data_IF_680525050587
#
_entry.id   IF_680525050587
#
_cell.length_a   1.000
_cell.length_b   1.000
_cell.length_c   1.000
_cell.angle_alpha   90.00
_cell.angle_beta   90.00
_cell.angle_gamma   90.00
#
_symmetry.space_group_name_H-M   'P 1'
#
loop_
_entity.id
_entity.type
_entity.pdbx_description
1 polymer ?
#
# COMPACT_ATOMS: atom_id res chain seq x y z
N UNK A 1 12.67 23.00 15.19
CA UNK A 1 12.15 23.97 13.72
C UNK A 1 11.36 23.45 13.29
N UNK A 2 10.27 24.25 12.51
CA UNK A 2 9.73 23.99 11.69
C UNK A 2 9.90 23.85 10.21
N UNK A 3 9.83 22.69 9.80
CA UNK A 3 9.80 22.39 8.01
C UNK A 3 9.27 22.99 7.54
N UNK A 4 10.20 23.83 6.46
CA UNK A 4 9.28 24.71 4.90
C UNK A 4 8.94 24.25 4.18
N UNK A 5 7.92 24.46 3.76
CA UNK A 5 7.28 23.59 2.43
C UNK A 5 7.88 23.03 1.37
N UNK A 6 9.17 23.55 1.02
CA UNK A 6 9.91 22.81 -0.18
C UNK A 6 10.25 21.19 0.06
N UNK A 7 11.05 21.55 1.12
CA UNK A 7 11.25 19.86 1.72
C UNK A 7 10.23 19.13 1.96
N UNK A 8 8.78 19.34 2.91
CA UNK A 8 7.58 18.85 2.77
C UNK A 8 7.20 18.51 1.14
N UNK A 9 7.01 19.28 0.44
CA UNK A 9 6.47 18.23 -0.86
C UNK A 9 7.74 17.78 -2.04
N UNK A 10 8.68 18.12 -1.75
CA UNK A 10 9.61 17.03 -2.18
C UNK A 10 9.31 15.82 -1.83
N UNK A 11 9.47 15.73 -0.19
CA UNK A 11 9.14 13.66 0.31
C UNK A 11 7.94 13.54 -0.33
N UNK A 12 6.89 14.46 0.33
CA UNK A 12 5.56 14.40 -0.50
C UNK A 12 5.09 13.86 -1.65
N UNK A 13 5.42 14.20 -2.70
CA UNK A 13 5.46 13.24 -3.66
C UNK A 13 6.28 12.23 -4.44
N UNK A 14 6.94 11.87 -3.47
CA UNK A 14 7.57 10.28 -3.89
C UNK A 14 6.88 9.18 -3.32
N UNK A 15 5.53 9.29 -2.15
CA UNK A 15 4.80 7.96 -2.08
C UNK A 15 3.78 8.45 -2.80
N UNK A 16 3.48 6.75 -3.07
CA UNK A 16 2.30 6.37 -3.58
C UNK A 16 0.69 6.61 -3.18
N UNK A 17 0.11 7.17 -4.45
CA UNK A 17 -1.38 7.57 -3.94
C UNK A 17 -2.01 6.41 -4.84
N UNK A 18 -3.37 6.28 -4.35
CA UNK A 18 -3.95 4.89 -4.56
C UNK A 18 -5.41 5.84 -4.80
N UNK A 19 -6.00 5.69 -5.73
CA UNK A 19 -7.13 5.99 -5.82
C UNK A 19 -8.30 4.93 -6.18
N UNK A 20 -9.39 4.60 -5.94
CA UNK A 20 -10.18 3.25 -6.56
C UNK A 20 -11.39 3.59 -6.11
N UNK A 21 -12.97 3.18 -7.35
CA UNK A 21 -13.82 3.25 -6.42
C UNK A 21 -14.53 2.05 -4.95
N UNK A 22 -15.27 3.09 -4.46
CA UNK A 22 -16.00 1.86 -3.53
C UNK A 22 -16.93 1.62 -3.39
N UNK A 23 -17.79 0.72 -4.16
CA UNK A 23 -18.99 0.30 -4.08
C UNK A 23 -19.86 0.24 -2.69
N UNK A 24 -18.88 -0.19 -2.22
CA UNK A 24 -19.50 0.41 -0.65
C UNK A 24 -20.10 1.68 0.24
N UNK A 25 -18.60 2.52 -0.18
CA UNK A 25 -19.53 3.66 0.25
C UNK A 25 -19.98 4.92 -1.14
N UNK A 26 -20.37 4.13 -1.86
CA UNK A 26 -20.70 5.07 -3.50
C UNK A 26 -19.44 6.00 -3.46
N UNK A 27 -18.22 5.88 -3.59
CA UNK A 27 -17.37 6.91 -3.92
C UNK A 27 -16.10 6.44 -3.77
N UNK A 28 -15.48 7.50 -4.75
CA UNK A 28 -13.73 7.21 -5.05
C UNK A 28 -13.26 7.57 -3.75
N UNK A 29 -12.30 6.40 -3.47
CA UNK A 29 -11.67 6.16 -2.18
C UNK A 29 -9.95 6.49 -2.15
N UNK A 30 -9.30 7.11 -1.30
CA UNK A 30 -8.07 7.35 -1.44
C UNK A 30 -7.05 6.80 -0.36
N UNK A 31 -5.68 6.21 -0.66
CA UNK A 31 -5.10 5.66 0.34
C UNK A 31 -3.25 6.04 -0.65
N UNK A 32 -2.46 5.84 0.56
CA UNK A 32 -1.11 6.70 0.51
C UNK A 32 0.26 5.89 1.38
N UNK A 33 0.10 4.06 1.19
CA UNK A 33 0.80 3.28 1.42
C UNK A 33 2.28 3.76 1.26
N UNK A 34 3.02 3.64 2.18
CA UNK A 34 3.13 3.36 3.89
C UNK A 34 2.29 4.28 4.81
N UNK A 35 2.21 5.92 4.75
CA UNK A 35 1.80 6.69 5.34
C UNK A 35 0.93 6.61 5.65
N UNK A 36 -0.01 6.32 4.90
CA UNK A 36 -1.53 5.93 5.70
C UNK A 36 -2.36 5.04 4.75
N UNK A 37 -3.56 4.70 5.48
CA UNK A 37 -4.62 4.24 4.35
C UNK A 37 -5.67 4.86 4.46
N UNK A 38 -6.74 3.87 4.13
CA UNK A 38 -8.07 4.79 3.72
C UNK A 38 -8.22 6.07 4.31
N UNK A 39 -8.22 6.89 3.75
CA UNK A 39 -8.21 8.20 4.68
C UNK A 39 -9.20 9.45 4.44
N UNK A 40 -9.94 9.44 3.01
CA UNK A 40 -10.33 9.99 2.03
C UNK A 40 -11.21 9.54 1.44
N UNK A 41 -12.11 10.43 0.95
CA UNK A 41 -13.31 9.83 -0.48
C UNK A 41 -13.52 11.22 -1.12
N UNK A 42 -14.35 11.14 -2.28
CA UNK A 42 -14.98 11.92 -3.27
C UNK A 42 -15.69 11.74 -4.55
N UNK A 43 -16.03 12.04 -5.04
CA UNK A 43 -16.77 12.12 -6.11
C UNK A 43 -16.41 11.78 -7.20
N UNK A 44 -15.38 12.71 -7.65
CA UNK A 44 -14.06 12.33 -8.74
C UNK A 44 -13.01 11.71 -7.73
N UNK A 45 -12.28 10.95 -9.20
CA UNK A 45 -10.63 10.58 -8.83
C UNK A 45 -9.70 12.01 -8.72
N UNK A 46 -10.20 12.98 -9.28
CA UNK A 46 -9.53 14.73 -9.22
C UNK A 46 -9.56 14.93 -7.58
N UNK A 47 -11.15 15.05 -7.41
CA UNK A 47 -10.98 15.53 -5.91
C UNK A 47 -10.03 14.50 -4.63
N UNK A 48 -10.08 13.02 -4.68
CA UNK A 48 -9.76 12.61 -4.03
C UNK A 48 -7.84 12.41 -4.28
N UNK A 49 -7.74 12.62 -5.07
CA UNK A 49 -6.08 13.00 -5.21
C UNK A 49 -6.25 14.26 -4.61
N UNK A 50 -6.65 15.39 -5.11
CA UNK A 50 -6.32 16.51 -4.38
C UNK A 50 -6.16 16.46 -2.47
N UNK A 51 -7.33 16.25 -1.82
CA UNK A 51 -7.29 15.84 -0.66
C UNK A 51 -5.57 14.66 -0.01
N UNK A 52 -5.68 13.53 -1.47
CA UNK A 52 -4.58 13.07 -0.63
C UNK A 52 -3.13 13.48 -0.78
N UNK A 53 -2.63 14.87 -1.54
CA UNK A 53 -1.93 15.83 -1.70
C UNK A 53 -2.01 16.03 -0.89
N UNK A 54 -3.00 17.01 -0.04
CA UNK A 54 -2.66 17.56 1.38
C UNK A 54 -2.45 16.96 2.58
N UNK A 55 -2.83 15.49 2.49
CA UNK A 55 -3.00 14.65 3.78
C UNK A 55 -1.66 14.23 3.69
N UNK A 56 -1.14 13.41 2.80
CA UNK A 56 0.22 13.42 2.60
C UNK A 56 1.32 14.62 2.77
N UNK A 57 1.02 15.51 2.56
CA UNK A 57 2.06 16.85 3.15
C UNK A 57 2.40 17.14 4.39
N UNK A 58 0.63 16.98 5.33
CA UNK A 58 0.19 16.92 6.67
C UNK A 58 1.34 16.22 7.43
N UNK A 59 1.13 14.93 6.37
CA UNK A 59 1.68 13.39 7.37
C UNK A 59 3.59 13.46 7.15
N UNK A 60 3.93 14.26 6.32
CA UNK A 60 5.40 14.42 5.98
C UNK A 60 5.83 15.78 6.74
N UNK A 61 4.89 16.85 7.17
CA UNK A 61 5.44 17.70 8.16
C UNK A 61 5.48 16.85 9.59
N UNK A 62 4.94 16.59 9.96
CA UNK A 62 4.53 15.68 11.14
C UNK A 62 5.61 15.04 11.31
N UNK A 63 5.76 13.62 10.97
CA UNK A 63 7.18 12.70 10.48
C UNK A 63 8.62 14.36 10.64
N UNK A 64 8.75 15.14 10.09
CA UNK A 64 9.84 15.68 10.04
C UNK A 64 9.97 16.62 11.17
N UNK A 65 8.87 16.89 11.83
CA UNK A 65 8.91 17.93 13.07
C UNK A 65 9.19 17.00 13.83
N UNK A 66 8.86 16.13 14.65
CA UNK A 66 9.18 15.35 15.63
C UNK A 66 10.21 14.33 15.10
N UNK A 67 10.81 14.45 14.49
CA UNK A 67 12.57 13.68 13.95
C UNK A 67 11.77 12.07 14.12
N UNK A 68 10.55 11.70 13.76
CA UNK A 68 10.46 10.37 13.04
C UNK A 68 10.94 10.37 11.58
N UNK A 69 11.20 8.85 11.68
CA UNK A 69 12.25 8.40 10.53
C UNK A 69 10.58 8.69 9.64
N UNK A 70 10.82 9.05 8.17
CA UNK A 70 10.00 9.16 7.08
C UNK A 70 9.85 7.30 6.87
N UNK A 71 8.49 6.85 6.98
CA UNK A 71 8.61 5.41 5.71
C UNK A 71 8.82 5.67 4.30
N UNK A 72 9.33 4.27 4.07
CA UNK A 72 10.36 4.18 2.83
C UNK A 72 9.18 4.28 1.68
N UNK A 73 9.14 5.31 0.59
CA UNK A 73 8.26 5.38 -0.15
C UNK A 73 8.23 3.78 -1.44
N UNK A 74 6.98 3.44 -1.54
CA UNK A 74 6.61 2.36 -2.22
C UNK A 74 7.18 2.42 -3.95
N UNK A 75 6.54 4.06 -4.13
CA UNK A 75 6.80 3.76 -5.44
C UNK A 75 8.33 4.34 -6.45
N UNK A 76 8.39 2.99 -7.48
CA UNK A 76 9.87 3.15 -7.62
C UNK A 76 10.49 2.03 -7.33
N UNK A 77 10.73 1.48 -6.51
CA UNK A 77 10.58 0.48 -5.46
C UNK A 77 11.02 -0.58 -6.33
N UNK A 78 12.07 -1.52 -6.44
CA UNK A 78 12.38 -2.89 -7.42
C UNK A 78 12.11 -4.20 -6.50
N UNK A 79 11.28 -4.79 -6.43
CA UNK A 79 11.12 -6.20 -5.87
C UNK A 79 11.48 -7.29 -6.37
N UNK A 80 11.96 -8.34 -5.78
CA UNK A 80 12.84 -9.31 -6.36
C UNK A 80 11.88 -10.18 -6.65
N UNK A 81 10.47 -10.29 -6.64
CA UNK A 81 10.02 -11.63 -6.34
C UNK A 81 10.23 -12.87 -5.48
N UNK A 82 10.63 -12.32 -4.17
CA UNK A 82 11.27 -13.62 -3.55
C UNK A 82 10.98 -12.97 -2.25
N UNK A 83 9.65 -13.70 -1.36
CA UNK A 83 9.71 -13.19 -0.06
C UNK A 83 8.92 -13.91 0.76
N UNK A 84 9.02 -14.40 2.25
CA UNK A 84 8.53 -15.16 3.10
C UNK A 84 7.26 -14.90 3.11
N UNK A 85 6.12 -16.01 3.79
CA UNK A 85 4.77 -15.84 4.27
C UNK A 85 5.03 -17.11 4.95
N UNK A 86 4.61 -16.66 6.55
CA UNK A 86 4.25 -17.48 7.08
C UNK A 86 2.98 -17.59 8.17
N UNK A 87 2.35 -18.46 7.91
CA UNK A 87 0.79 -19.26 8.09
C UNK A 87 0.87 -20.47 9.14
N UNK A 88 -0.41 -20.71 9.36
CA UNK A 88 -0.73 -21.82 10.50
C UNK A 88 -0.17 -23.00 10.00
N UNK A 89 0.10 -24.16 11.13
CA UNK A 89 0.53 -25.15 10.38
C UNK A 89 -0.52 -25.65 9.23
N UNK A 90 -1.96 -25.63 10.43
CA UNK A 90 -2.68 -26.18 9.13
C UNK A 90 -2.98 -25.77 7.91
N UNK A 91 -2.88 -24.15 8.07
CA UNK A 91 -2.99 -23.77 6.19
C UNK A 91 -2.27 -23.79 5.01
N UNK A 92 -0.73 -24.30 6.04
CA UNK A 92 0.40 -24.82 5.18
C UNK A 92 0.05 -26.39 4.67
N UNK A 93 -0.40 -27.05 5.62
CA UNK A 93 -0.88 -28.34 5.13
C UNK A 93 -1.81 -28.42 3.86
N UNK A 94 -2.60 -27.68 4.37
CA UNK A 94 -4.52 -27.57 3.43
C UNK A 94 -3.62 -27.04 2.24
N UNK A 95 -2.92 -26.04 1.98
CA UNK A 95 -1.97 -25.45 0.68
C UNK A 95 -1.04 -26.71 0.16
N UNK A 96 -0.40 -27.01 0.48
CA UNK A 96 0.42 -28.04 0.54
C UNK A 96 -0.18 -29.43 -0.20
N UNK A 97 -1.69 -29.88 0.11
CA UNK A 97 -2.58 -31.03 -0.36
C UNK A 97 -3.04 -30.26 -1.76
N UNK A 98 -3.81 -29.54 -1.50
CA UNK A 98 -4.09 -28.72 -2.79
C UNK A 98 -3.24 -28.84 -4.20
N UNK A 99 -1.93 -28.42 -3.34
CA UNK A 99 -0.86 -28.17 -4.49
C UNK A 99 -0.59 -30.09 -5.30
N UNK A 100 -0.89 -30.68 -4.43
CA UNK A 100 -0.52 -31.92 -4.79
C UNK A 100 -1.36 -32.36 -5.87
N UNK A 101 -2.76 -32.05 -5.15
CA UNK A 101 -3.61 -32.64 -6.22
C UNK A 101 -3.94 -32.38 -7.24
N UNK A 102 -3.68 -30.73 -7.98
CA UNK A 102 -3.28 -30.69 -9.36
C UNK A 102 -1.86 -30.60 -9.33
N UNK A 103 -1.01 -31.30 -9.06
CA UNK A 103 0.35 -31.58 -9.96
C UNK A 103 1.02 -30.33 -9.67
N UNK A 104 0.75 -29.44 -8.79
CA UNK A 104 1.62 -28.28 -8.85
C UNK A 104 2.59 -28.32 -7.10
N UNK A 105 3.17 -27.39 -7.71
CA UNK A 105 4.65 -27.15 -6.59
C UNK A 105 3.84 -26.48 -5.66
N UNK A 106 4.27 -25.92 -4.03
CA UNK A 106 3.21 -25.41 -3.59
C UNK A 106 3.85 -23.90 -3.85
N UNK A 107 4.94 -23.66 -4.27
CA UNK A 107 5.03 -22.16 -4.72
C UNK A 107 4.17 -21.85 -5.74
N UNK A 108 3.90 -22.83 -6.97
CA UNK A 108 3.18 -22.21 -8.23
C UNK A 108 1.24 -22.40 -7.50
N UNK A 109 1.60 -23.34 -6.86
CA UNK A 109 -0.10 -23.30 -6.17
C UNK A 109 -0.03 -21.92 -5.30
N UNK A 110 0.51 -21.12 -4.78
CA UNK A 110 0.67 -20.02 -4.34
C UNK A 110 0.65 -18.50 -4.81
N UNK A 111 1.21 -18.68 -5.80
CA UNK A 111 1.83 -17.82 -6.87
C UNK A 111 0.05 -17.72 -7.94
N UNK A 112 -0.47 -18.68 -8.20
CA UNK A 112 -1.20 -18.42 -8.51
C UNK A 112 -2.83 -17.89 -7.82
N UNK A 113 -2.91 -18.68 -6.20
CA UNK A 113 -3.33 -17.87 -5.93
C UNK A 113 -3.45 -16.62 -5.30
N UNK A 114 -2.45 -15.91 -5.56
CA UNK A 114 -1.73 -14.64 -5.25
C UNK A 114 -1.89 -13.91 -6.84
N UNK A 115 -1.93 -13.90 -7.66
CA UNK A 115 -2.34 -13.55 -9.18
C UNK A 115 -3.71 -13.34 -9.32
N UNK A 116 -4.90 -14.26 -8.76
CA UNK A 116 -6.07 -14.66 -8.75
C UNK A 116 -6.83 -13.53 -7.35
N UNK A 117 -6.40 -12.98 -6.49
CA UNK A 117 -6.05 -12.08 -5.28
C UNK A 117 -7.18 -11.22 -5.98
#
# INVERSE_FOLDING_TARGET
MKPTRQPIREHARRYLKVVEWSAADNAFVGSAPPIIGHCCHGETEAEVVGKLTLIVEEWVEIFLRDGTPLPEPSAGKTFSGKFLVRVSPELHRKAALKAMARGESLNQFVAEAIANA
#
